data_IF_531444846243
#
_entry.id   IF_531444846243
#
_cell.length_a   1.000
_cell.length_b   1.000
_cell.length_c   1.000
_cell.angle_alpha   90.00
_cell.angle_beta   90.00
_cell.angle_gamma   90.00
#
_symmetry.space_group_name_H-M   'P 1'
#
loop_
_entity.id
_entity.type
_entity.pdbx_description
1 polymer ?
#
# COMPACT_ATOMS: atom_id res chain seq x y z
N UNK A 1 -0.40 0.73 13.15
CA UNK A 1 -0.11 1.22 12.55
C UNK A 1 0.26 2.54 12.84
N UNK A 2 1.58 3.10 12.05
CA UNK A 2 2.52 3.59 12.66
C UNK A 2 1.94 5.29 11.08
N UNK A 3 1.98 6.13 12.49
CA UNK A 3 1.87 7.77 12.11
C UNK A 3 3.07 7.90 11.48
N UNK A 4 3.45 8.61 10.13
CA UNK A 4 4.45 8.78 9.12
C UNK A 4 4.74 10.06 9.16
N UNK A 5 6.47 9.96 8.90
CA UNK A 5 6.67 11.62 9.25
C UNK A 5 6.16 12.26 8.06
N UNK A 6 5.53 12.20 7.20
CA UNK A 6 4.65 13.26 6.18
C UNK A 6 3.59 13.38 6.31
N UNK A 7 2.60 12.31 6.95
CA UNK A 7 1.52 12.79 8.09
C UNK A 7 1.71 13.80 9.36
N UNK A 8 2.21 13.70 9.83
CA UNK A 8 3.29 15.18 10.87
C UNK A 8 3.09 16.15 10.10
N UNK A 9 4.06 16.60 9.38
CA UNK A 9 4.34 17.34 8.60
C UNK A 9 2.85 17.99 8.02
N UNK A 10 2.27 17.43 7.58
CA UNK A 10 0.77 18.37 6.66
C UNK A 10 0.08 18.13 7.97
N UNK A 11 0.28 17.87 9.37
CA UNK A 11 -0.30 18.25 10.51
C UNK A 11 -0.02 19.91 10.60
N UNK A 12 0.52 20.06 9.97
CA UNK A 12 1.90 21.24 10.66
C UNK A 12 3.07 20.69 11.99
N UNK A 13 2.71 19.64 12.42
CA UNK A 13 3.72 18.91 13.55
C UNK A 13 4.76 18.76 12.62
N UNK A 14 6.08 19.73 12.68
CA UNK A 14 7.57 19.77 11.90
C UNK A 14 8.58 19.29 13.07
N UNK A 15 8.01 19.59 14.12
CA UNK A 15 9.24 19.20 15.30
C UNK A 15 9.24 17.91 15.86
N UNK A 16 10.32 17.42 16.20
CA UNK A 16 10.37 16.17 16.81
C UNK A 16 9.46 16.00 18.30
N UNK A 17 8.52 14.63 17.66
CA UNK A 17 7.87 14.53 18.85
C UNK A 17 8.14 13.52 19.80
N UNK A 18 8.30 13.34 21.37
CA UNK A 18 8.00 12.71 21.98
C UNK A 18 7.12 11.47 21.54
N UNK A 19 7.25 9.82 22.37
CA UNK A 19 6.39 8.99 21.89
C UNK A 19 5.23 9.02 23.03
N UNK A 20 5.71 10.23 23.85
CA UNK A 20 3.84 10.43 24.83
C UNK A 20 3.31 11.20 24.26
N UNK A 21 4.27 12.16 23.41
CA UNK A 21 3.69 13.53 22.41
C UNK A 21 2.37 12.83 21.35
N UNK A 22 3.23 11.62 20.69
CA UNK A 22 2.59 11.05 19.83
C UNK A 22 1.71 10.22 20.20
N UNK A 23 1.27 9.40 21.21
CA UNK A 23 0.11 9.32 21.98
C UNK A 23 -0.76 9.74 22.37
N UNK A 24 -0.60 11.20 22.42
CA UNK A 24 -1.84 12.28 23.08
C UNK A 24 -2.31 12.52 21.70
N UNK A 25 -1.46 12.88 20.79
CA UNK A 25 -1.83 13.13 19.32
C UNK A 25 -2.78 12.20 18.25
N UNK A 26 -2.38 10.46 18.77
CA UNK A 26 -3.24 9.62 18.54
C UNK A 26 -4.41 9.52 18.98
N UNK A 27 -4.36 9.80 20.44
CA UNK A 27 -5.98 9.87 21.28
C UNK A 27 -6.62 11.22 21.10
N UNK A 28 -6.48 11.88 20.85
CA UNK A 28 -7.08 12.91 20.26
C UNK A 28 -7.88 13.24 19.25
N UNK A 29 -7.29 12.46 18.12
CA UNK A 29 -7.72 12.18 16.73
C UNK A 29 -7.72 13.15 16.05
N UNK A 30 -6.51 14.04 16.09
CA UNK A 30 -7.22 15.16 15.45
C UNK A 30 -7.41 14.82 13.42
N UNK A 31 -8.44 15.68 12.94
CA UNK A 31 -9.31 15.57 12.02
C UNK A 31 -8.10 15.35 10.37
N UNK A 32 -6.79 15.81 10.39
CA UNK A 32 -5.64 15.54 9.57
C UNK A 32 -5.31 14.06 10.01
N UNK A 33 -5.38 13.43 10.83
CA UNK A 33 -4.78 12.25 10.74
C UNK A 33 -6.15 11.21 11.13
N UNK A 34 -7.40 11.93 10.17
CA UNK A 34 -8.43 11.06 10.18
C UNK A 34 -8.44 10.82 9.00
N UNK A 35 -8.48 12.45 8.41
CA UNK A 35 -7.59 11.74 6.68
C UNK A 35 -6.91 10.97 5.76
N UNK A 36 -5.63 11.18 7.25
CA UNK A 36 -4.62 10.34 6.50
C UNK A 36 -4.88 8.63 6.81
N UNK A 37 -5.52 8.25 7.91
CA UNK A 37 -6.38 6.78 7.92
C UNK A 37 -7.42 6.57 6.60
N UNK A 38 -8.39 7.71 6.55
CA UNK A 38 -8.67 7.36 5.78
C UNK A 38 -8.37 7.04 3.84
N UNK A 39 -7.07 8.03 3.36
CA UNK A 39 -6.04 7.41 2.42
C UNK A 39 -5.69 6.88 2.28
N UNK A 40 -5.16 5.99 3.39
CA UNK A 40 -4.24 4.71 3.88
C UNK A 40 -5.15 3.95 3.64
N UNK A 41 -6.62 3.72 3.95
CA UNK A 41 -7.07 2.55 3.92
C UNK A 41 -7.42 2.73 2.53
N UNK A 42 -7.73 3.35 1.74
CA UNK A 42 -8.23 3.95 0.29
C UNK A 42 -6.90 3.31 -0.36
N UNK A 43 -5.88 3.37 -0.65
CA UNK A 43 -4.41 3.34 -0.99
C UNK A 43 -4.08 2.27 -0.80
N UNK A 44 -4.25 1.57 0.29
CA UNK A 44 -4.31 -0.25 0.59
C UNK A 44 -5.05 -0.89 -0.37
N UNK A 45 -6.62 -0.77 -0.25
CA UNK A 45 -7.41 -1.56 -1.21
C UNK A 45 -7.43 -1.46 -2.76
N UNK A 46 -6.68 -0.51 -3.07
CA UNK A 46 -6.05 -0.08 -4.24
C UNK A 46 -5.00 -0.91 -4.82
N UNK A 47 -3.99 -1.12 -3.64
CA UNK A 47 -2.37 -1.87 -3.75
C UNK A 47 -3.22 -3.65 -3.79
N UNK A 48 -4.02 -4.04 -3.10
CA UNK A 48 -4.54 -4.99 -3.07
C UNK A 48 -5.19 -5.62 -4.74
N UNK A 49 -6.01 -4.82 -5.09
CA UNK A 49 -6.97 -4.83 -6.38
C UNK A 49 -5.44 -4.56 -7.08
N UNK A 50 -4.73 -3.76 -7.40
CA UNK A 50 -3.08 -4.28 -8.40
C UNK A 50 -2.54 -4.79 -8.54
N UNK A 51 -2.32 -5.48 -6.81
CA UNK A 51 -1.70 -7.06 -7.03
C UNK A 51 -1.77 -7.70 -7.84
N UNK A 52 -3.23 -8.35 -7.06
CA UNK A 52 -4.01 -9.00 -7.76
C UNK A 52 -4.39 -9.53 -9.63
N UNK A 53 -4.37 -8.15 -9.95
CA UNK A 53 -4.33 -7.93 -11.39
C UNK A 53 -2.95 -8.08 -12.08
N UNK A 54 -2.13 -7.73 -11.26
CA UNK A 54 -0.30 -8.01 -12.11
C UNK A 54 -0.29 -9.67 -11.35
N UNK A 55 -0.91 -9.93 -10.32
CA UNK A 55 -0.27 -11.88 -9.85
C UNK A 55 -1.28 -12.60 -11.12
N UNK A 56 -2.61 -12.23 -11.90
CA UNK A 56 -3.19 -13.07 -12.99
C UNK A 56 -2.92 -12.97 -14.25
N UNK A 57 -2.36 -11.63 -14.60
CA UNK A 57 -1.02 -11.26 -15.85
C UNK A 57 0.05 -11.82 -15.78
N UNK A 58 0.62 -12.36 -14.56
CA UNK A 58 2.01 -13.22 -14.66
C UNK A 58 1.88 -14.38 -15.00
N UNK A 59 0.25 -15.13 -14.08
CA UNK A 59 0.12 -16.35 -14.28
C UNK A 59 -0.33 -16.66 -15.71
N UNK A 60 -1.08 -15.71 -16.60
CA UNK A 60 -1.43 -16.51 -17.64
C UNK A 60 -0.13 -15.85 -18.90
N UNK A 61 0.72 -14.59 -18.50
CA UNK A 61 1.68 -15.21 -19.35
C UNK A 61 2.91 -16.28 -19.33
N UNK A 62 3.06 -16.58 -17.92
CA UNK A 62 3.54 -18.20 -18.01
C UNK A 62 3.09 -19.05 -18.08
N UNK A 63 1.82 -18.97 -18.05
CA UNK A 63 0.85 -20.52 -19.11
C UNK A 63 1.40 -20.56 -20.64
N UNK A 64 0.98 -19.08 -20.83
CA UNK A 64 1.48 -18.77 -22.62
C UNK A 64 2.68 -19.50 -22.88
N UNK A 65 3.87 -18.98 -21.89
CA UNK A 65 5.18 -19.62 -22.47
C UNK A 65 5.51 -20.74 -22.09
N UNK A 66 4.75 -21.70 -21.03
CA UNK A 66 5.36 -23.03 -21.32
C UNK A 66 3.85 -24.08 -22.56
N UNK A 67 3.01 -23.32 -22.85
CA UNK A 67 2.13 -23.74 -24.19
C UNK A 67 3.07 -23.34 -25.13
N UNK A 68 3.82 -22.36 -25.41
CA UNK A 68 4.73 -22.00 -26.48
C UNK A 68 5.95 -23.14 -26.34
N UNK A 69 6.61 -23.58 -25.10
CA UNK A 69 7.75 -24.04 -25.11
C UNK A 69 7.06 -25.24 -25.54
N UNK A 70 5.89 -25.82 -25.39
CA UNK A 70 5.67 -27.51 -25.36
C UNK A 70 5.37 -27.83 -26.99
N UNK A 71 5.30 -27.01 -28.00
CA UNK A 71 5.31 -27.20 -29.52
C UNK A 71 5.84 -28.78 -30.00
N UNK A 72 4.95 -29.08 -30.55
CA UNK A 72 4.90 -30.64 -30.84
C UNK A 72 6.49 -31.22 -31.83
N UNK A 73 7.33 -32.47 -31.23
CA UNK A 73 8.07 -32.47 -31.64
C UNK A 73 8.92 -32.83 -33.52
N UNK A 74 9.60 -31.40 -33.87
CA UNK A 74 9.75 -31.80 -35.58
C UNK A 74 10.54 -33.28 -35.36
N UNK A 75 8.85 -33.83 -36.27
CA UNK A 75 9.47 -35.48 -36.81
C UNK A 75 10.40 -34.87 -37.83
#
# INVERSE_FOLDING_TARGET
MGTSISGLARGGITEALTTEQIEALKEERPEWLEKERATQAEVRKEAVRIKEKHAEKAEKAEKAERDAQSGPPRS
#
